data_IF_395820137711
#
_entry.id   IF_395820137711
#
_cell.length_a   1.000
_cell.length_b   1.000
_cell.length_c   1.000
_cell.angle_alpha   90.00
_cell.angle_beta   90.00
_cell.angle_gamma   90.00
#
_symmetry.space_group_name_H-M   'P 1'
#
loop_
_entity.id
_entity.type
_entity.pdbx_description
1 polymer ?
#
# COMPACT_ATOMS: atom_id res chain seq x y z
N UNK A 1 -4.49 0.89 -23.56
CA UNK A 1 -4.16 2.56 -23.28
C UNK A 1 -3.04 2.65 -24.02
N UNK A 2 -1.81 1.79 -24.66
CA UNK A 2 -0.49 1.81 -24.94
C UNK A 2 0.34 2.80 -24.30
N UNK A 3 0.53 3.07 -23.22
CA UNK A 3 1.52 3.37 -22.11
C UNK A 3 2.51 2.30 -22.05
N UNK A 4 3.79 2.82 -22.32
CA UNK A 4 4.80 2.51 -21.54
C UNK A 4 5.19 2.13 -20.32
N UNK A 5 5.59 1.34 -19.92
CA UNK A 5 5.73 0.99 -18.50
C UNK A 5 7.38 0.83 -18.09
N UNK A 6 7.76 1.75 -17.43
CA UNK A 6 9.37 1.39 -16.68
C UNK A 6 8.98 0.86 -15.31
N UNK A 7 9.86 -0.02 -14.95
CA UNK A 7 9.97 0.00 -13.15
C UNK A 7 11.30 0.56 -12.51
N UNK A 8 10.96 0.78 -11.36
CA UNK A 8 11.85 1.23 -10.47
C UNK A 8 12.10 0.13 -9.32
N UNK A 9 13.70 0.25 -8.89
CA UNK A 9 13.92 -0.72 -7.55
C UNK A 9 13.06 -0.09 -6.50
N UNK A 10 13.06 -0.75 -5.06
CA UNK A 10 12.44 -0.54 -3.77
C UNK A 10 13.94 -0.36 -3.25
N UNK A 11 13.46 0.16 -1.63
CA UNK A 11 14.80 0.36 -0.88
C UNK A 11 14.33 -1.13 0.42
N UNK A 12 15.05 -0.90 1.17
CA UNK A 12 15.09 -1.75 2.45
C UNK A 12 13.87 -1.89 3.28
N UNK A 13 12.95 -0.92 2.81
CA UNK A 13 11.09 -0.81 3.58
C UNK A 13 10.32 -1.30 2.58
N UNK A 14 11.01 -2.17 1.55
CA UNK A 14 9.95 -2.29 0.46
C UNK A 14 9.31 -1.34 -0.39
N UNK A 15 9.47 0.44 -0.17
CA UNK A 15 9.05 1.10 -1.08
C UNK A 15 10.12 1.36 -1.79
N UNK A 16 9.49 2.30 -3.73
CA UNK A 16 10.30 2.82 -4.13
C UNK A 16 11.57 3.23 -4.01
N UNK A 17 12.58 3.13 -4.59
CA UNK A 17 13.74 3.42 -3.96
C UNK A 17 14.05 4.89 -4.64
N UNK A 18 14.13 6.63 -4.26
CA UNK A 18 14.24 7.48 -4.67
C UNK A 18 14.94 7.70 -4.87
N UNK A 19 16.50 7.30 -5.15
CA UNK A 19 17.63 7.56 -5.77
C UNK A 19 17.57 6.88 -7.26
N UNK A 20 17.16 5.67 -6.85
CA UNK A 20 16.94 4.74 -8.57
C UNK A 20 15.83 5.59 -9.26
N UNK A 21 15.03 5.80 -8.71
CA UNK A 21 13.90 6.99 -9.44
C UNK A 21 13.89 8.57 -10.07
N UNK A 22 15.41 9.06 -9.02
CA UNK A 22 16.01 10.31 -9.43
C UNK A 22 16.48 10.23 -11.00
N UNK A 23 17.70 8.99 -10.63
CA UNK A 23 18.50 8.45 -12.05
C UNK A 23 17.20 8.54 -13.27
N UNK A 24 16.34 7.50 -12.76
CA UNK A 24 15.30 6.99 -14.00
C UNK A 24 14.42 8.09 -14.35
N UNK A 25 14.66 9.12 -13.71
CA UNK A 25 13.74 10.31 -14.31
C UNK A 25 14.36 11.26 -15.35
N UNK A 26 15.90 11.57 -14.57
CA UNK A 26 16.72 12.10 -15.97
C UNK A 26 16.95 11.44 -17.34
N UNK A 27 17.04 10.11 -17.11
CA UNK A 27 17.07 9.13 -18.62
C UNK A 27 16.26 8.90 -19.04
N UNK A 28 14.57 8.91 -18.78
CA UNK A 28 14.09 8.15 -19.54
C UNK A 28 12.63 9.32 -19.52
N UNK A 29 12.74 10.53 -18.68
CA UNK A 29 11.58 11.64 -18.45
C UNK A 29 9.94 11.18 -18.48
N UNK A 30 9.96 10.31 -17.52
CA UNK A 30 8.71 9.58 -17.81
C UNK A 30 7.36 10.54 -17.39
N UNK A 31 6.22 10.81 -17.73
CA UNK A 31 4.98 11.59 -17.72
C UNK A 31 4.39 11.65 -16.39
N UNK A 32 4.51 10.30 -15.60
CA UNK A 32 4.43 10.18 -14.29
C UNK A 32 4.82 9.15 -13.76
N UNK A 33 5.06 9.38 -12.26
CA UNK A 33 5.11 8.39 -11.70
C UNK A 33 4.21 7.92 -10.12
N UNK A 34 4.10 6.30 -10.29
CA UNK A 34 3.15 5.45 -9.51
C UNK A 34 3.63 5.38 -8.19
N UNK A 35 3.41 5.98 -7.19
CA UNK A 35 4.44 5.10 -5.76
C UNK A 35 3.52 4.66 -4.78
N UNK A 36 3.97 3.50 -4.54
CA UNK A 36 3.18 2.64 -3.19
C UNK A 36 3.58 2.54 -2.34
N UNK A 37 2.92 2.88 -1.46
CA UNK A 37 3.27 2.76 0.07
C UNK A 37 2.96 1.49 0.26
N UNK A 38 4.00 0.92 0.30
CA UNK A 38 3.64 -1.15 0.78
C UNK A 38 4.01 -1.21 1.64
N UNK A 39 3.33 -2.52 2.09
CA UNK A 39 3.25 -3.02 3.83
C UNK A 39 2.70 -2.23 4.98
N UNK A 40 2.36 -0.71 4.39
CA UNK A 40 1.48 -0.18 5.52
C UNK A 40 3.01 1.00 5.77
N UNK A 41 3.90 0.56 5.20
CA UNK A 41 5.09 1.57 5.14
C UNK A 41 5.09 3.01 4.04
N UNK A 42 5.43 3.98 4.73
CA UNK A 42 5.37 5.58 3.69
C UNK A 42 6.51 5.78 3.27
N UNK A 43 6.38 6.33 2.48
CA UNK A 43 7.47 6.80 1.73
C UNK A 43 7.60 8.12 1.75
N UNK A 44 8.91 9.06 2.46
CA UNK A 44 9.14 10.20 2.83
C UNK A 44 8.53 11.13 1.77
N UNK A 45 6.87 11.62 2.42
CA UNK A 45 6.34 12.75 1.31
C UNK A 45 7.11 13.87 1.01
N UNK A 46 8.55 14.35 2.22
CA UNK A 46 9.35 15.42 1.73
C UNK A 46 9.94 14.78 0.33
N UNK A 47 10.02 14.15 0.57
CA UNK A 47 11.19 13.66 -0.50
C UNK A 47 10.12 13.56 -2.27
N UNK A 48 9.09 13.22 -2.18
CA UNK A 48 8.08 12.95 -2.84
C UNK A 48 7.96 14.46 -3.44
N UNK A 49 7.64 14.78 -2.77
CA UNK A 49 7.22 16.72 -3.16
C UNK A 49 8.34 17.10 -3.82
N UNK A 50 9.88 17.19 -3.33
CA UNK A 50 10.88 17.44 -4.03
C UNK A 50 11.44 16.82 -5.32
N UNK A 51 10.80 15.91 -5.33
CA UNK A 51 10.82 14.90 -6.83
C UNK A 51 10.23 15.65 -7.43
N UNK A 52 8.65 15.80 -7.58
CA UNK A 52 7.85 16.41 -8.57
C UNK A 52 7.96 17.99 -8.26
N UNK A 53 8.22 18.49 -7.30
CA UNK A 53 8.85 20.10 -7.42
C UNK A 53 10.14 20.11 -8.05
N UNK A 54 10.77 19.67 -8.55
CA UNK A 54 12.34 19.31 -9.56
C UNK A 54 12.21 19.21 -10.59
N UNK A 55 11.36 18.06 -11.07
CA UNK A 55 10.99 17.67 -12.31
C UNK A 55 9.69 17.85 -13.13
N UNK A 56 9.19 19.06 -12.29
CA UNK A 56 7.16 18.82 -12.92
C UNK A 56 6.65 17.15 -13.15
N UNK A 57 7.29 16.78 -12.70
CA UNK A 57 6.60 15.26 -12.87
C UNK A 57 5.15 14.77 -12.00
N UNK A 58 4.18 14.49 -12.87
CA UNK A 58 3.38 13.97 -12.15
C UNK A 58 3.11 13.00 -11.14
N UNK A 59 2.83 12.84 -9.77
CA UNK A 59 3.23 11.76 -9.05
C UNK A 59 1.23 11.00 -8.69
N UNK A 60 1.24 9.87 -8.49
CA UNK A 60 0.20 9.07 -7.83
C UNK A 60 0.29 8.55 -7.13
N UNK A 61 -0.15 8.74 -5.84
CA UNK A 61 0.33 7.62 -4.57
C UNK A 61 -0.66 6.55 -4.49
N UNK A 62 -0.38 5.69 -4.27
CA UNK A 62 -0.98 4.25 -3.46
C UNK A 62 -0.67 4.23 -2.47
N UNK A 63 -1.92 4.62 -2.02
CA UNK A 63 -2.06 4.49 -0.12
C UNK A 63 -3.36 3.23 -0.11
N UNK A 64 -3.60 2.44 -1.15
CA UNK A 64 -4.07 1.51 -0.52
C UNK A 64 -4.10 0.60 0.48
N UNK A 65 -2.93 0.18 1.14
CA UNK A 65 -1.42 -0.61 2.02
C UNK A 65 -1.82 0.51 3.17
N UNK A 66 -1.82 1.63 2.87
CA UNK A 66 -1.60 2.77 3.73
C UNK A 66 -2.31 3.48 4.49
N UNK A 67 -3.54 3.29 4.05
CA UNK A 67 -4.70 4.30 4.78
C UNK A 67 -4.83 4.40 6.33
N UNK A 68 -4.80 5.67 6.50
CA UNK A 68 -5.25 5.84 7.96
C UNK A 68 -3.99 6.04 8.89
N UNK A 69 -2.78 6.93 8.45
CA UNK A 69 -1.72 7.68 9.14
C UNK A 69 -2.01 8.63 9.79
N UNK A 70 -2.98 8.58 10.72
CA UNK A 70 -3.20 10.14 11.40
C UNK A 70 -2.35 10.51 12.11
N UNK A 71 -2.48 11.72 12.71
CA UNK A 71 -1.25 11.50 14.12
C UNK A 71 -0.56 10.84 14.95
N UNK A 72 0.74 11.27 15.23
CA UNK A 72 1.41 12.37 15.33
C UNK A 72 1.72 12.81 13.57
N UNK A 73 1.83 12.17 12.56
CA UNK A 73 2.23 12.35 11.16
C UNK A 73 1.83 13.47 10.27
N UNK A 74 2.54 14.78 10.10
CA UNK A 74 2.19 15.72 9.01
C UNK A 74 1.88 15.45 8.10
N UNK A 75 1.30 13.98 7.42
CA UNK A 75 1.46 13.11 6.22
C UNK A 75 -0.03 14.04 6.16
N UNK A 76 -0.18 14.89 4.60
CA UNK A 76 -1.81 15.72 4.03
C UNK A 76 -1.77 14.88 2.70
N UNK A 77 -2.35 13.82 2.49
CA UNK A 77 -2.62 13.18 1.44
C UNK A 77 -3.23 14.20 -0.06
N UNK A 78 -2.05 13.86 -0.98
CA UNK A 78 -2.56 14.81 -2.10
C UNK A 78 -1.46 16.58 -1.85
N UNK A 79 -1.32 16.73 -0.99
CA UNK A 79 -0.33 17.77 -0.61
C UNK A 79 1.87 17.00 -1.03
N UNK A 80 1.68 16.18 -0.87
CA UNK A 80 2.82 16.03 -1.57
C UNK A 80 3.01 15.21 -3.51
N UNK A 81 1.65 14.62 -3.51
CA UNK A 81 1.67 14.43 -4.94
C UNK A 81 0.28 15.01 -5.76
N UNK A 82 0.25 14.83 -7.23
CA UNK A 82 -1.19 15.55 -7.65
C UNK A 82 -2.34 14.37 -6.98
N UNK A 83 -2.50 13.25 -6.79
CA UNK A 83 -3.60 12.74 -6.39
C UNK A 83 -2.98 11.40 -5.34
N UNK A 84 -3.75 11.24 -4.27
CA UNK A 84 -3.73 9.92 -3.39
C UNK A 84 -5.14 9.11 -4.19
N UNK A 85 -4.58 7.75 -4.02
CA UNK A 85 -5.61 6.72 -3.92
C UNK A 85 -6.13 5.65 -2.83
N UNK A 86 -7.08 5.96 -2.44
CA UNK A 86 -7.03 4.68 -1.28
C UNK A 86 -8.36 3.78 -1.63
N UNK A 87 -7.90 2.32 -0.76
CA UNK A 87 -8.89 1.58 -0.85
C UNK A 87 -9.50 1.14 0.32
N UNK A 88 -11.10 0.77 0.14
CA UNK A 88 -11.62 0.60 1.25
C UNK A 88 -12.46 -0.84 0.82
N UNK A 89 -11.28 -1.78 0.21
CA UNK A 89 -12.12 -3.36 -0.15
C UNK A 89 -12.67 -3.51 1.06
N UNK A 90 -13.27 -4.82 1.12
CA UNK A 90 -13.41 -5.21 2.79
C UNK A 90 -12.63 -5.95 3.27
N UNK A 91 -11.48 -6.03 1.97
CA UNK A 91 -10.20 -7.20 3.03
C UNK A 91 -9.33 -5.53 3.53
N UNK A 92 -9.77 -4.92 3.57
CA UNK A 92 -9.15 -3.43 4.29
C UNK A 92 -9.38 -2.82 5.68
N UNK A 93 -8.46 -2.25 6.39
CA UNK A 93 -9.36 -1.69 7.65
C UNK A 93 -8.67 -0.32 8.05
N UNK A 94 -9.39 0.82 7.63
CA UNK A 94 -10.82 0.01 7.55
C UNK A 94 -11.55 0.10 6.27
N UNK A 95 -13.02 -1.28 6.10
CA UNK A 95 -13.24 -1.85 4.50
C UNK A 95 -14.43 -1.48 4.47
N UNK A 96 -15.27 -1.64 3.69
CA UNK A 96 -16.90 -1.41 3.31
C UNK A 96 -17.28 -2.65 2.84
N UNK A 97 -18.38 -2.73 2.54
CA UNK A 97 -19.34 -3.70 2.40
C UNK A 97 -18.94 -4.40 0.76
N UNK A 98 -18.19 -5.03 0.53
CA UNK A 98 -17.26 -5.56 -1.26
C UNK A 98 -16.14 -4.56 -1.15
N UNK A 99 -16.55 -3.96 -2.58
CA UNK A 99 -15.21 -3.06 -3.16
C UNK A 99 -15.58 -1.32 -2.57
N UNK A 100 -14.27 -0.63 -2.30
CA UNK A 100 -14.70 0.94 -2.35
C UNK A 100 -13.60 1.70 -2.38
N UNK A 101 -13.42 3.05 -2.82
CA UNK A 101 -11.91 3.80 -2.65
C UNK A 101 -12.43 4.91 -2.64
N UNK A 102 -11.44 5.73 -2.60
CA UNK A 102 -11.33 7.19 -2.65
C UNK A 102 -10.26 7.50 -3.37
N UNK A 103 -10.58 8.92 -4.26
CA UNK A 103 -9.34 9.77 -4.67
C UNK A 103 -9.09 10.95 -4.11
N UNK A 104 -7.91 11.65 -3.37
CA UNK A 104 -7.93 12.58 -2.52
C UNK A 104 -6.77 13.67 -3.66
N UNK A 105 -7.15 14.76 -3.80
CA UNK A 105 -6.16 15.95 -4.04
C UNK A 105 -6.35 17.28 -4.00
N UNK A 106 -5.68 18.64 -3.84
CA UNK A 106 -5.43 19.42 -3.41
C UNK A 106 -5.37 20.52 -4.92
N UNK A 107 -5.79 19.58 -5.90
CA UNK A 107 -6.19 20.72 -7.42
C UNK A 107 -7.85 20.06 -8.10
N UNK A 108 -8.10 21.52 -7.58
CA UNK A 108 -9.86 21.38 -7.97
C UNK A 108 -10.28 21.35 -9.40
N UNK A 109 -9.24 21.49 -10.64
CA UNK A 109 -9.43 20.95 -11.83
C UNK A 109 -9.36 19.57 -11.62
N UNK A 110 -8.13 19.18 -11.79
CA UNK A 110 -8.04 17.55 -11.35
C UNK A 110 -9.32 17.04 -10.68
N UNK A 111 -10.33 17.34 -9.37
CA UNK A 111 -11.19 16.96 -8.66
C UNK A 111 -12.04 17.36 -9.48
N UNK A 112 -12.79 17.57 -10.38
CA UNK A 112 -13.84 18.37 -11.11
C UNK A 112 -13.59 16.76 -12.43
N UNK A 113 -12.60 16.97 -12.61
CA UNK A 113 -12.22 15.75 -13.87
C UNK A 113 -12.64 14.49 -13.43
N UNK A 114 -12.22 14.20 -12.15
CA UNK A 114 -12.49 12.45 -11.56
C UNK A 114 -13.49 12.42 -11.20
N UNK A 115 -14.62 13.42 -11.33
CA UNK A 115 -15.66 13.58 -10.58
C UNK A 115 -16.66 13.20 -12.05
N UNK A 116 -16.44 13.61 -13.71
CA UNK A 116 -16.94 13.50 -14.72
C UNK A 116 -16.46 12.16 -15.03
N UNK A 117 -15.41 11.61 -15.07
CA UNK A 117 -15.12 10.21 -15.31
C UNK A 117 -15.92 9.25 -14.54
N UNK A 118 -16.16 9.66 -13.33
CA UNK A 118 -16.97 8.44 -12.20
C UNK A 118 -18.66 9.05 -12.37
N UNK A 119 -19.00 10.12 -13.16
CA UNK A 119 -20.35 10.37 -13.44
C UNK A 119 -20.57 9.94 -14.70
N UNK A 120 -20.13 9.11 -15.58
CA UNK A 120 -20.36 8.82 -17.09
C UNK A 120 -19.94 9.96 -17.66
N UNK A 121 -19.20 10.18 -17.29
CA UNK A 121 -18.21 11.28 -18.44
C UNK A 121 -19.48 12.81 -18.36
N UNK A 122 -20.42 13.49 -17.10
CA UNK A 122 -21.01 14.22 -16.98
C UNK A 122 -20.55 15.79 -15.89
N UNK A 123 -20.14 16.79 -16.62
CA UNK A 123 -19.87 17.50 -15.30
C UNK A 123 -21.32 17.90 -14.31
N UNK A 124 -20.70 18.44 -13.37
CA UNK A 124 -21.81 19.01 -12.32
C UNK A 124 -23.41 19.40 -12.84
N UNK A 125 -23.22 19.92 -13.82
CA UNK A 125 -24.22 20.52 -14.23
C UNK A 125 -25.20 19.39 -15.48
N UNK A 126 -24.64 18.19 -15.57
CA UNK A 126 -25.56 17.02 -15.80
C UNK A 126 -25.10 17.36 -17.11
N UNK A 127 -24.42 17.64 -17.58
CA UNK A 127 -24.21 17.75 -19.04
C UNK A 127 -22.81 16.86 -20.04
N UNK A 128 -22.77 16.22 -20.78
CA UNK A 128 -21.85 15.41 -21.29
C UNK A 128 -20.72 15.79 -21.91
N UNK A 129 -19.33 15.52 -21.46
CA UNK A 129 -18.69 16.55 -21.47
C UNK A 129 -17.31 15.23 -21.89
N UNK A 130 -17.16 14.12 -21.97
CA UNK A 130 -16.66 12.93 -22.28
C UNK A 130 -17.18 11.64 -21.84
N UNK A 131 -16.29 11.08 -22.01
CA UNK A 131 -16.56 9.24 -22.13
C UNK A 131 -15.97 9.00 -20.50
N UNK A 132 -17.03 8.23 -19.68
CA UNK A 132 -16.51 7.93 -18.04
C UNK A 132 -17.86 6.50 -17.95
N UNK A 133 -17.25 6.18 -16.58
CA UNK A 133 -18.29 5.30 -16.03
C UNK A 133 -18.90 6.24 -14.64
N UNK A 134 -19.38 4.41 -14.25
CA UNK A 134 -20.02 5.02 -13.17
C UNK A 134 -19.57 4.07 -12.03
N UNK A 135 -19.11 4.76 -11.12
CA UNK A 135 -17.53 4.73 -10.23
C UNK A 135 -17.73 5.39 -8.85
N UNK A 136 -19.05 5.62 -8.12
CA UNK A 136 -19.36 5.86 -6.91
C UNK A 136 -19.79 4.78 -5.76
N UNK A 137 -19.09 4.59 -4.92
CA UNK A 137 -19.06 3.79 -3.91
C UNK A 137 -21.06 3.71 -3.39
N UNK A 138 -21.62 3.02 -3.00
CA UNK A 138 -22.97 2.80 -2.91
C UNK A 138 -23.46 3.40 -1.60
N UNK A 139 -24.42 3.85 -1.32
CA UNK A 139 -24.65 4.55 0.44
C UNK A 139 -24.70 3.50 1.06
N UNK A 140 -25.02 2.02 1.20
CA UNK A 140 -24.73 1.35 2.10
C UNK A 140 -23.40 0.61 2.57
N UNK A 141 -22.17 0.68 1.20
CA UNK A 141 -20.98 0.93 1.89
C UNK A 141 -20.50 1.88 2.50
N UNK A 142 -21.14 3.36 1.98
CA UNK A 142 -20.89 4.59 2.56
C UNK A 142 -20.74 4.58 3.96
N UNK A 143 -22.35 4.00 4.61
CA UNK A 143 -22.28 3.98 6.42
C UNK A 143 -21.89 3.00 7.07
N UNK A 144 -21.94 2.02 6.00
CA UNK A 144 -20.55 0.86 7.15
C UNK A 144 -19.28 1.60 7.54
N UNK A 145 -18.68 2.18 6.26
CA UNK A 145 -17.24 2.70 5.93
C UNK A 145 -17.14 4.00 7.54
N UNK A 146 -18.38 4.72 7.30
CA UNK A 146 -18.35 5.83 8.60
C UNK A 146 -18.44 5.02 9.82
N UNK A 147 -19.04 4.15 10.08
CA UNK A 147 -18.99 3.29 11.17
C UNK A 147 -17.57 2.72 11.49
N UNK A 148 -17.29 2.43 10.51
CA UNK A 148 -15.63 1.82 10.49
C UNK A 148 -14.67 2.46 10.86
N UNK A 149 -14.66 3.81 10.55
CA UNK A 149 -13.86 4.97 11.14
C UNK A 149 -14.09 4.92 12.54
N UNK A 150 -15.33 5.18 12.78
CA UNK A 150 -15.73 5.50 14.42
C UNK A 150 -15.27 4.49 14.94
N UNK A 151 -15.22 3.55 14.86
CA UNK A 151 -15.17 1.79 15.46
C UNK A 151 -13.30 1.79 15.83
N UNK A 152 -12.66 2.39 14.66
CA UNK A 152 -11.04 2.61 14.53
C UNK A 152 -10.49 3.21 15.68
N UNK A 153 -11.32 4.56 15.63
CA UNK A 153 -10.44 5.29 16.51
C UNK A 153 -11.06 4.88 17.85
N UNK A 154 -12.03 4.92 18.26
CA UNK A 154 -12.58 5.12 19.48
C UNK A 154 -11.72 3.34 20.22
N UNK A 155 -11.57 2.50 19.82
CA UNK A 155 -10.71 1.39 20.16
C UNK A 155 -9.25 1.35 20.02
N UNK A 156 -8.92 2.03 19.81
CA UNK A 156 -7.46 2.31 19.23
C UNK A 156 -6.66 1.33 18.38
N UNK A 157 -7.28 1.08 17.76
CA UNK A 157 -7.02 -0.31 16.55
C UNK A 157 -5.46 -0.37 16.46
N UNK A 158 -4.98 0.77 15.87
CA UNK A 158 -3.36 1.09 15.51
C UNK A 158 -2.63 0.75 16.36
N UNK A 159 -2.75 1.04 17.96
CA UNK A 159 -1.93 1.02 19.04
C UNK A 159 -1.81 -0.23 19.08
N UNK A 160 -3.22 -1.54 19.12
CA UNK A 160 -3.18 -2.51 19.46
C UNK A 160 -2.35 -3.58 18.30
N UNK A 161 -2.31 -3.11 16.86
CA UNK A 161 -1.44 -3.66 15.79
C UNK A 161 0.19 -3.06 16.51
N UNK A 162 0.20 -1.74 16.11
CA UNK A 162 1.66 -2.03 16.95
C UNK A 162 2.48 -2.61 18.15
N UNK A 163 1.22 -2.81 19.33
CA UNK A 163 1.39 -4.06 20.64
C UNK A 163 2.10 -5.51 19.92
N UNK A 164 1.20 -5.72 18.87
CA UNK A 164 1.61 -7.47 18.49
C UNK A 164 2.98 -7.05 17.70
N UNK A 165 3.09 -5.83 16.73
CA UNK A 165 3.90 -5.81 15.94
C UNK A 165 5.29 -6.10 16.49
N UNK A 166 5.27 -5.06 17.63
CA UNK A 166 6.45 -4.79 18.94
C UNK A 166 6.92 -6.55 19.54
N UNK A 167 5.78 -7.09 19.99
CA UNK A 167 6.04 -8.42 20.55
C UNK A 167 6.70 -9.03 19.38
N UNK A 168 5.78 -9.45 17.85
CA UNK A 168 6.87 -10.35 16.90
C UNK A 168 8.22 -9.82 16.96
N UNK A 169 8.49 -8.48 16.72
CA UNK A 169 9.88 -7.98 16.65
C UNK A 169 10.75 -8.87 17.35
N UNK A 170 10.14 -8.44 18.92
CA UNK A 170 11.15 -9.39 20.48
C UNK A 170 11.09 -10.44 20.34
N UNK A 171 10.04 -11.33 19.77
CA UNK A 171 9.82 -12.57 20.24
C UNK A 171 10.03 -13.76 18.97
N UNK A 172 9.99 -13.17 17.43
CA UNK A 172 10.47 -13.92 16.80
C UNK A 172 12.25 -14.13 15.98
N UNK A 173 12.84 -14.93 15.72
CA UNK A 173 14.38 -15.11 14.84
C UNK A 173 14.57 -14.12 13.69
N UNK A 174 13.52 -13.41 12.99
CA UNK A 174 13.49 -13.27 11.62
C UNK A 174 13.68 -11.95 11.52
N UNK A 175 14.20 -11.36 10.66
CA UNK A 175 14.20 -9.55 10.45
C UNK A 175 12.98 -9.07 9.99
N UNK A 176 12.66 -8.15 10.45
CA UNK A 176 11.00 -7.38 9.77
C UNK A 176 11.01 -6.45 8.97
N UNK A 177 10.77 -5.83 7.98
CA UNK A 177 10.83 -4.46 7.63
C UNK A 177 10.00 -3.87 9.02
N UNK A 178 10.68 -2.48 8.81
CA UNK A 178 10.30 -1.81 9.85
C UNK A 178 10.83 -0.20 9.09
N UNK A 179 10.25 0.87 9.55
CA UNK A 179 9.83 2.10 9.42
C UNK A 179 9.17 2.76 10.37
N UNK A 180 9.63 3.99 10.75
CA UNK A 180 9.33 4.76 11.36
C UNK A 180 7.50 5.02 11.54
N UNK A 181 7.15 4.91 10.14
CA UNK A 181 5.87 5.22 10.09
C UNK A 181 5.06 4.20 9.54
N UNK A 182 5.11 3.28 9.86
CA UNK A 182 4.35 1.64 10.00
C UNK A 182 3.19 1.66 10.50
N UNK A 183 2.24 1.08 9.77
CA UNK A 183 0.56 1.36 9.97
C UNK A 183 0.35 -0.50 10.42
N UNK A 184 1.29 -1.17 10.25
CA UNK A 184 1.08 -2.94 10.68
C UNK A 184 0.01 -3.45 9.91
N UNK A 185 -0.71 -3.05 8.55
CA UNK A 185 -1.40 -3.98 8.05
C UNK A 185 -1.08 -5.43 8.46
N UNK A 186 0.26 -5.65 8.54
CA UNK A 186 0.39 -7.52 8.33
C UNK A 186 1.98 -7.14 9.18
N UNK A 187 2.36 -8.13 10.22
CA UNK A 187 3.76 -8.17 10.43
C UNK A 187 4.61 -9.00 8.70
N UNK A 188 5.84 -7.84 8.31
CA UNK A 188 6.45 -8.83 7.21
C UNK A 188 7.43 -9.35 7.83
N UNK A 189 8.13 -10.42 7.65
CA UNK A 189 9.58 -10.40 8.17
C UNK A 189 10.51 -11.38 6.61
N UNK A 190 11.73 -10.99 6.98
CA UNK A 190 12.32 -12.03 5.83
C UNK A 190 12.88 -13.34 6.30
N UNK A 191 12.91 -14.26 5.80
CA UNK A 191 13.02 -16.00 5.83
C UNK A 191 14.30 -16.18 5.03
N UNK A 192 15.23 -16.54 4.67
CA UNK A 192 15.67 -17.35 3.36
C UNK A 192 14.82 -18.14 3.10
N UNK A 193 15.17 -17.83 1.55
CA UNK A 193 14.61 -18.35 0.30
C UNK A 193 14.43 -19.71 0.39
N UNK A 194 15.49 -20.32 0.79
CA UNK A 194 15.51 -21.94 1.26
C UNK A 194 14.51 -22.63 2.26
N UNK A 195 14.32 -21.35 3.14
CA UNK A 195 13.27 -21.76 4.69
C UNK A 195 11.90 -21.50 4.06
N UNK A 196 11.71 -20.57 3.36
CA UNK A 196 10.43 -19.94 3.27
C UNK A 196 9.17 -21.15 3.49
N UNK A 197 9.40 -22.30 2.13
CA UNK A 197 8.37 -23.32 2.26
C UNK A 197 8.15 -23.83 3.59
N UNK A 198 8.99 -24.31 4.42
CA UNK A 198 9.12 -25.12 5.56
C UNK A 198 8.57 -23.94 6.61
N UNK A 199 8.58 -23.16 6.94
CA UNK A 199 8.38 -21.94 7.70
C UNK A 199 6.70 -21.61 7.45
N UNK A 200 6.39 -21.67 5.82
CA UNK A 200 4.86 -21.68 5.79
C UNK A 200 3.66 -22.85 6.18
N UNK A 201 4.48 -23.99 6.06
CA UNK A 201 3.88 -25.08 6.36
C UNK A 201 4.18 -25.76 7.82
N UNK A 202 4.67 -24.59 8.94
CA UNK A 202 4.67 -24.72 10.20
C UNK A 202 3.33 -23.84 10.80
N UNK A 203 3.67 -22.89 10.25
CA UNK A 203 2.37 -21.64 10.56
C UNK A 203 1.12 -22.38 10.45
N UNK A 204 0.91 -22.76 8.61
CA UNK A 204 -0.11 -23.33 8.32
C UNK A 204 -0.73 -24.44 9.28
N UNK A 205 0.41 -25.50 10.00
CA UNK A 205 0.13 -26.57 11.00
C UNK A 205 -0.49 -25.98 11.74
N UNK A 206 -0.21 -24.73 12.41
CA UNK A 206 -1.08 -24.13 13.41
C UNK A 206 -2.20 -23.36 13.14
N UNK A 207 -2.66 -23.02 11.81
CA UNK A 207 -3.78 -22.79 11.03
C UNK A 207 -3.80 -20.86 11.30
N UNK A 208 -2.45 -20.70 11.29
CA UNK A 208 -1.93 -19.11 11.18
C UNK A 208 -1.95 -19.00 9.41
N UNK A 209 -2.36 -17.75 9.01
CA UNK A 209 -2.73 -17.20 7.87
C UNK A 209 -1.61 -16.52 7.10
N UNK A 210 -0.69 -17.37 7.19
CA UNK A 210 0.78 -16.82 6.69
C UNK A 210 1.27 -17.09 5.49
N UNK A 211 1.53 -15.87 4.72
CA UNK A 211 1.63 -16.54 3.37
C UNK A 211 3.02 -15.19 2.31
N UNK A 212 3.52 -15.87 1.51
CA UNK A 212 4.32 -14.78 0.49
C UNK A 212 2.97 -13.81 0.28
N UNK A 213 3.19 -12.38 -0.46
CA UNK A 213 2.43 -11.61 -1.19
C UNK A 213 2.62 -12.01 -2.39
N UNK A 214 3.86 -12.06 -2.90
CA UNK A 214 4.10 -12.03 -4.91
C UNK A 214 4.31 -13.35 -5.15
N UNK A 215 3.75 -13.79 -6.36
CA UNK A 215 4.48 -15.22 -6.32
C UNK A 215 5.64 -15.06 -7.62
N UNK A 216 6.29 -13.51 -8.32
CA UNK A 216 6.98 -13.32 -8.55
C UNK A 216 7.14 -11.48 -8.84
N UNK A 217 8.21 -10.98 -9.14
CA UNK A 217 8.33 -9.72 -9.70
C UNK A 217 7.68 -9.50 -10.99
N UNK A 218 7.12 -7.99 -10.48
CA UNK A 218 5.46 -7.31 -11.68
C UNK A 218 6.16 -7.21 -12.87
N UNK A 219 7.51 -7.04 -13.15
CA UNK A 219 8.51 -6.46 -14.14
C UNK A 219 8.86 -8.08 -14.45
N UNK A 220 8.47 -8.59 -14.05
CA UNK A 220 8.92 -10.47 -14.80
C UNK A 220 8.16 -10.87 -15.89
N UNK A 221 6.59 -10.11 -15.76
CA UNK A 221 5.49 -10.82 -16.58
C UNK A 221 5.51 -10.71 -17.97
N UNK A 222 5.06 -11.95 -18.96
CA UNK A 222 5.55 -11.49 -20.65
C UNK A 222 5.11 -10.22 -20.79
N UNK A 223 4.14 -9.46 -20.54
CA UNK A 223 3.51 -8.57 -21.39
C UNK A 223 3.61 -7.45 -21.21
N UNK A 224 5.28 -7.03 -20.29
CA UNK A 224 6.00 -5.99 -20.08
C UNK A 224 7.64 -6.50 -21.16
N UNK A 225 7.55 -5.11 -21.61
CA UNK A 225 8.83 -5.24 -23.15
C UNK A 225 9.89 -5.03 -22.21
N UNK A 226 10.02 -4.20 -20.84
CA UNK A 226 10.96 -4.02 -20.02
C UNK A 226 11.35 -4.93 -19.20
N UNK A 227 11.96 -6.03 -19.42
CA UNK A 227 12.53 -6.52 -18.04
C UNK A 227 13.64 -6.88 -17.45
N UNK A 228 13.91 -5.23 -16.72
CA UNK A 228 15.32 -4.91 -16.27
C UNK A 228 15.26 -5.77 -15.00
N UNK A 229 16.52 -6.13 -14.93
CA UNK A 229 16.95 -6.49 -13.62
C UNK A 229 16.40 -5.93 -12.10
N UNK A 230 15.34 -6.45 -10.99
CA UNK A 230 15.57 -5.45 -10.17
C UNK A 230 16.04 -6.55 -8.78
N UNK A 231 16.98 -6.13 -8.26
CA UNK A 231 17.71 -7.36 -7.40
C UNK A 231 16.95 -7.13 -5.91
N UNK A 232 16.19 -5.90 -5.58
CA UNK A 232 15.77 -5.67 -4.41
C UNK A 232 14.21 -5.76 -4.14
N UNK A 233 13.45 -5.76 -5.35
CA UNK A 233 12.49 -6.38 -6.08
C UNK A 233 12.24 -8.01 -5.53
N UNK A 234 13.31 -8.73 -6.34
CA UNK A 234 13.77 -9.79 -6.47
C UNK A 234 13.69 -10.49 -4.97
N UNK A 235 14.68 -10.08 -4.49
CA UNK A 235 15.07 -10.35 -2.75
C UNK A 235 13.62 -10.33 -2.04
N UNK A 236 12.80 -9.10 -1.82
CA UNK A 236 11.60 -9.15 -1.79
C UNK A 236 10.29 -10.23 -1.80
N UNK A 237 10.31 -10.37 -2.91
CA UNK A 237 9.66 -11.65 -3.25
C UNK A 237 9.81 -13.09 -2.80
N UNK A 238 11.10 -13.27 -2.64
CA UNK A 238 11.74 -14.79 -2.51
C UNK A 238 11.83 -14.76 -1.08
N UNK A 239 11.82 -13.71 -0.41
CA UNK A 239 12.31 -13.99 0.75
C UNK A 239 11.37 -13.41 2.09
N UNK A 240 10.07 -12.73 1.31
CA UNK A 240 9.28 -11.73 2.57
C UNK A 240 8.13 -12.96 2.95
N UNK A 241 7.70 -13.32 4.07
CA UNK A 241 6.74 -14.02 4.90
C UNK A 241 6.14 -12.87 5.43
N UNK A 242 4.50 -12.83 5.24
CA UNK A 242 3.86 -12.37 5.98
C UNK A 242 2.58 -12.92 7.17
N UNK A 243 2.99 -12.79 8.31
CA UNK A 243 1.73 -12.73 9.11
C UNK A 243 1.04 -12.04 8.87
N UNK A 244 -0.05 -12.46 10.14
CA UNK A 244 -1.23 -11.77 10.69
C UNK A 244 -0.78 -10.78 11.62
N UNK A 245 -1.25 -9.65 11.54
CA UNK A 245 -1.08 -8.57 12.74
C UNK A 245 -2.15 -7.44 13.02
N UNK A 246 -3.09 -7.97 13.11
CA UNK A 246 -4.64 -7.27 13.29
C UNK A 246 -4.69 -7.32 14.77
N UNK A 247 -5.64 -6.28 15.04
CA UNK A 247 -6.00 -6.08 16.17
C UNK A 247 -6.51 -6.85 17.31
N UNK A 248 -7.12 -7.71 16.92
CA UNK A 248 -7.98 -8.77 17.41
C UNK A 248 -7.30 -9.94 17.50
N UNK A 249 -6.12 -9.63 17.57
CA UNK A 249 -5.06 -11.28 17.74
C UNK A 249 -4.86 -11.34 19.46
N UNK A 250 -5.13 -12.47 20.13
CA UNK A 250 -4.88 -13.03 20.92
C UNK A 250 -3.48 -13.20 21.48
N UNK A 251 -3.15 -13.42 23.12
CA UNK A 251 -1.65 -13.67 23.13
C UNK A 251 -1.29 -15.25 23.17
N UNK A 252 -2.55 -15.89 23.10
CA UNK A 252 -2.16 -17.45 22.74
C UNK A 252 -1.94 -17.78 21.56
N UNK A 253 -2.38 -16.51 20.43
CA UNK A 253 -2.17 -16.69 19.14
C UNK A 253 -0.61 -16.43 18.73
N UNK A 254 -0.07 -15.30 18.83
CA UNK A 254 1.21 -14.83 19.62
C UNK A 254 2.24 -15.92 19.94
N UNK A 255 1.59 -16.55 21.03
CA UNK A 255 2.40 -17.67 21.59
C UNK A 255 2.75 -18.92 21.05
N UNK A 256 1.43 -19.01 20.15
CA UNK A 256 1.77 -20.18 19.17
C UNK A 256 2.60 -20.30 18.19
N UNK A 257 2.37 -19.02 17.45
CA UNK A 257 3.69 -18.37 16.69
C UNK A 257 4.58 -18.80 16.81
N UNK A 258 5.52 -17.93 18.14
CA UNK A 258 6.41 -17.91 18.05
C UNK A 258 7.06 -19.50 18.65
N UNK A 259 6.44 -20.65 19.49
CA UNK A 259 6.72 -21.51 19.36
C UNK A 259 6.99 -22.90 18.47
N UNK A 260 6.09 -22.45 17.65
CA UNK A 260 6.52 -22.97 16.20
C UNK A 260 7.51 -22.99 15.15
N UNK A 261 8.20 -21.32 15.42
CA UNK A 261 8.94 -20.95 14.56
C UNK A 261 10.56 -21.18 15.57
#
# INVERSE_FOLDING_TARGET
MGREVDFCDIDETGNIDLYNLDTMIKHNAPSAVIIVHNFGTIVDVSQIKEVRDLYGIKIIEDSAPSFYMGEPYSYKPGHSSNVVCYSFDFTKFPGCLGSGGALATADSNLSDRIYELQAHGTDKHKQVVGVGTKSFMDNTSCAVLLKEFDIFEQNKYRERRRQNATWYKNNLPYKCISGENYIWERYSMFVPFNEVDYVLEKLHSIKCLARTMFKQPLNTYPFYSNQKYLPNVKKFVENLVHLPCHQFMEQEELDRIKNIL
#
